data_IF_958474257047
#
_entry.id   IF_958474257047
#
_cell.length_a   1.000
_cell.length_b   1.000
_cell.length_c   1.000
_cell.angle_alpha   90.00
_cell.angle_beta   90.00
_cell.angle_gamma   90.00
#
_symmetry.space_group_name_H-M   'P 1'
#
loop_
_entity.id
_entity.type
_entity.pdbx_description
1 polymer ?
#
# COMPACT_ATOMS: atom_id res chain seq x y z
N UNK A 1 29.86 3.30 -0.70
CA UNK A 1 29.50 2.57 0.55
C UNK A 1 28.55 3.43 1.89
N UNK A 2 27.49 3.05 2.00
CA UNK A 2 26.48 3.35 2.45
C UNK A 2 26.64 4.42 4.29
N UNK A 3 26.77 5.09 4.05
CA UNK A 3 27.06 6.11 5.14
C UNK A 3 25.71 5.95 6.45
N UNK A 4 26.45 4.85 7.37
CA UNK A 4 25.94 4.44 8.65
C UNK A 4 25.68 6.46 9.64
N UNK A 5 24.32 6.76 10.01
CA UNK A 5 24.54 7.25 11.25
C UNK A 5 24.27 6.54 12.22
N UNK A 6 24.51 6.95 13.74
CA UNK A 6 23.79 6.33 15.16
C UNK A 6 22.64 7.14 15.78
N UNK A 7 21.62 6.12 15.84
CA UNK A 7 20.71 6.88 16.03
C UNK A 7 20.37 6.13 17.87
N UNK A 8 19.52 7.11 18.19
CA UNK A 8 18.83 6.51 19.71
C UNK A 8 17.53 6.47 19.56
N UNK A 9 17.02 5.57 19.78
CA UNK A 9 15.34 5.24 19.93
C UNK A 9 14.62 4.36 21.42
N UNK A 10 14.31 4.89 21.89
CA UNK A 10 13.48 4.19 23.06
C UNK A 10 12.23 3.20 22.66
N UNK A 11 12.66 2.38 23.19
CA UNK A 11 11.38 1.17 22.42
C UNK A 11 10.77 0.27 23.86
N UNK A 12 9.75 -0.08 23.87
CA UNK A 12 9.02 -0.58 25.17
C UNK A 12 10.00 -2.33 25.60
N UNK A 13 10.11 -2.04 26.65
CA UNK A 13 10.90 -3.09 27.49
C UNK A 13 10.61 -4.99 26.65
N UNK A 14 8.80 -5.34 26.70
CA UNK A 14 8.52 -6.24 26.24
C UNK A 14 8.84 -6.56 24.83
N UNK A 15 8.86 -5.42 23.53
CA UNK A 15 9.31 -5.37 22.19
C UNK A 15 11.20 -5.82 22.36
N UNK A 16 11.56 -5.55 23.63
CA UNK A 16 12.74 -5.21 23.60
C UNK A 16 13.54 -6.88 23.66
N UNK A 17 12.77 -7.22 24.75
CA UNK A 17 12.64 -8.86 25.06
C UNK A 17 12.66 -9.90 23.96
N UNK A 18 11.66 -9.60 22.92
CA UNK A 18 11.35 -9.77 21.66
C UNK A 18 12.14 -10.03 21.02
N UNK A 19 12.90 -8.93 20.36
CA UNK A 19 13.93 -8.99 19.34
C UNK A 19 14.89 -9.78 19.97
N UNK A 20 15.56 -9.59 21.53
CA UNK A 20 16.49 -9.87 21.69
C UNK A 20 16.64 -11.39 22.06
N UNK A 21 15.06 -12.09 21.57
CA UNK A 21 15.05 -13.79 21.73
C UNK A 21 15.24 -14.15 20.71
N UNK A 22 14.73 -13.23 19.43
CA UNK A 22 14.88 -13.08 17.93
C UNK A 22 16.52 -13.10 17.42
N UNK A 23 16.84 -12.27 18.07
CA UNK A 23 18.60 -11.97 17.69
C UNK A 23 19.81 -13.36 18.39
N UNK A 24 19.34 -13.76 19.69
CA UNK A 24 19.63 -14.88 19.99
C UNK A 24 19.68 -15.96 18.84
N UNK A 25 17.66 -16.52 19.02
CA UNK A 25 17.81 -17.56 17.70
C UNK A 25 18.59 -17.74 16.69
N UNK A 26 18.62 -16.25 15.88
CA UNK A 26 19.33 -16.52 15.06
C UNK A 26 20.73 -15.93 14.69
N UNK A 27 21.61 -16.64 15.96
CA UNK A 27 23.08 -15.71 16.22
C UNK A 27 23.39 -14.53 15.52
N UNK A 28 22.48 -13.12 15.92
CA UNK A 28 22.62 -12.10 15.40
C UNK A 28 22.48 -11.12 16.31
N UNK A 29 23.12 -9.80 15.90
CA UNK A 29 23.43 -9.00 16.84
C UNK A 29 21.60 -8.00 17.32
N UNK A 30 21.26 -8.00 18.46
CA UNK A 30 19.89 -7.03 18.48
C UNK A 30 20.09 -6.14 17.60
N UNK A 31 20.98 -4.99 17.73
CA UNK A 31 21.08 -3.98 16.90
C UNK A 31 21.11 -4.57 14.91
N UNK A 32 21.40 -6.08 14.72
CA UNK A 32 21.49 -6.15 13.24
C UNK A 32 19.74 -6.33 13.07
N UNK A 33 18.93 -6.75 14.40
CA UNK A 33 17.88 -7.37 14.25
C UNK A 33 16.93 -6.66 13.65
N UNK A 34 17.19 -5.02 14.63
CA UNK A 34 16.50 -3.96 14.81
C UNK A 34 16.05 -3.31 13.35
N UNK A 35 18.05 -3.07 12.85
CA UNK A 35 17.91 -2.26 11.19
C UNK A 35 17.63 -3.03 10.24
N UNK A 36 17.84 -4.70 10.29
CA UNK A 36 17.03 -5.29 9.30
C UNK A 36 15.30 -5.38 9.01
N UNK A 37 14.71 -5.05 10.40
CA UNK A 37 13.34 -4.54 10.85
C UNK A 37 12.98 -3.62 10.18
N UNK A 38 13.85 -2.36 10.30
CA UNK A 38 13.46 -1.06 9.56
C UNK A 38 13.49 -1.24 8.32
N UNK A 39 14.72 -1.86 7.90
CA UNK A 39 15.18 -1.83 6.13
C UNK A 39 13.56 -2.70 5.77
N UNK A 40 13.24 -3.49 5.97
CA UNK A 40 12.14 -4.57 5.42
C UNK A 40 11.13 -3.64 5.53
N UNK A 41 10.55 -3.13 7.13
CA UNK A 41 9.42 -2.28 6.81
C UNK A 41 9.62 -1.12 6.09
N UNK A 42 10.44 -0.33 6.03
CA UNK A 42 10.60 1.15 4.99
C UNK A 42 10.53 0.53 3.62
N UNK A 43 11.21 -0.49 3.11
CA UNK A 43 11.17 -0.77 1.55
C UNK A 43 10.05 -1.84 1.47
N UNK A 44 8.88 -2.18 2.30
CA UNK A 44 7.50 -2.86 2.33
C UNK A 44 6.55 -1.56 2.13
N UNK A 45 6.66 -0.33 3.02
CA UNK A 45 5.74 0.73 2.55
C UNK A 45 6.07 1.49 1.78
N UNK A 46 7.61 1.44 0.96
CA UNK A 46 7.16 1.90 -0.34
C UNK A 46 6.71 1.02 -1.23
N UNK A 47 6.79 -0.23 -0.96
CA UNK A 47 6.15 -1.26 -2.13
C UNK A 47 4.69 -1.22 -2.28
N UNK A 48 4.28 -1.11 -0.84
CA UNK A 48 2.79 -0.87 -0.79
C UNK A 48 2.27 0.49 -1.55
N UNK A 49 2.81 1.34 -1.31
CA UNK A 49 2.55 2.66 -1.86
C UNK A 49 2.50 2.38 -3.56
N UNK A 50 3.98 2.26 -4.06
CA UNK A 50 4.24 1.96 -5.10
C UNK A 50 3.68 0.88 -5.92
N UNK A 51 2.37 0.32 -5.11
CA UNK A 51 1.57 -0.87 -5.62
C UNK A 51 0.12 -0.49 -5.75
N UNK A 52 0.13 0.49 -4.90
CA UNK A 52 -1.48 1.28 -4.55
C UNK A 52 -1.15 1.87 -5.84
N UNK A 53 -0.27 3.01 -5.90
CA UNK A 53 -0.41 3.87 -7.10
C UNK A 53 0.33 2.91 -8.69
N UNK A 54 0.40 2.07 -8.47
CA UNK A 54 0.27 1.51 -10.11
C UNK A 54 -1.29 0.72 -10.04
N UNK A 55 -1.72 0.42 -9.15
CA UNK A 55 -3.46 -0.17 -9.02
C UNK A 55 -4.19 0.85 -9.37
N UNK A 56 -4.26 2.18 -8.58
CA UNK A 56 -5.09 3.47 -8.99
C UNK A 56 -4.71 3.83 -10.40
N UNK A 57 -3.60 3.32 -11.10
CA UNK A 57 -3.24 3.87 -12.73
C UNK A 57 -3.99 3.09 -13.60
N UNK A 58 -3.81 1.85 -13.14
CA UNK A 58 -4.28 0.78 -13.93
C UNK A 58 -6.14 0.75 -13.71
N UNK A 59 -6.47 0.95 -12.81
CA UNK A 59 -8.05 1.10 -12.52
C UNK A 59 -8.44 2.40 -13.58
N UNK A 60 -7.80 3.89 -13.23
CA UNK A 60 -7.86 4.89 -14.12
C UNK A 60 -8.29 4.66 -15.22
N UNK A 61 -6.51 3.95 -16.06
CA UNK A 61 -6.67 3.47 -17.49
C UNK A 61 -8.33 2.65 -17.85
N UNK A 62 -8.49 2.04 -17.25
CA UNK A 62 -9.81 0.90 -17.03
C UNK A 62 -10.75 1.91 -17.70
N UNK A 63 -11.03 2.45 -16.74
CA UNK A 63 -12.50 3.59 -16.55
C UNK A 63 -11.90 4.42 -17.86
N UNK A 64 -11.00 4.72 -17.91
CA UNK A 64 -10.71 6.32 -19.35
C UNK A 64 -11.57 5.42 -20.55
N UNK A 65 -10.51 4.12 -20.57
CA UNK A 65 -10.86 3.16 -22.04
C UNK A 65 -11.89 2.54 -22.25
N UNK A 66 -12.52 2.44 -21.56
CA UNK A 66 -13.96 1.57 -21.18
C UNK A 66 -14.59 3.19 -22.02
N UNK A 67 -14.60 4.31 -21.23
CA UNK A 67 -15.57 5.25 -21.50
C UNK A 67 -15.17 5.88 -22.73
N UNK A 68 -14.42 5.49 -23.66
CA UNK A 68 -14.17 6.31 -24.73
C UNK A 68 -14.85 4.91 -25.59
N UNK A 69 -14.76 3.87 -25.40
CA UNK A 69 -15.09 2.57 -26.24
C UNK A 69 -16.95 2.48 -26.20
N UNK A 70 -17.52 3.50 -24.74
CA UNK A 70 -18.92 3.46 -24.42
C UNK A 70 -19.35 4.49 -25.45
N UNK A 71 -18.63 5.40 -25.80
CA UNK A 71 -19.04 6.72 -26.39
C UNK A 71 -18.60 6.43 -27.75
N UNK A 72 -17.62 5.68 -28.03
CA UNK A 72 -17.69 5.00 -29.68
C UNK A 72 -18.90 4.42 -29.85
N UNK A 73 -18.98 3.21 -29.58
CA UNK A 73 -20.02 2.43 -29.92
C UNK A 73 -21.25 2.33 -28.94
N UNK A 74 -21.97 2.96 -28.07
CA UNK A 74 -23.30 3.17 -27.49
C UNK A 74 -23.27 4.54 -26.59
N UNK A 75 -22.87 5.42 -26.91
CA UNK A 75 -23.32 6.61 -26.92
C UNK A 75 -24.21 7.00 -25.57
N UNK A 76 -25.46 6.14 -26.29
CA UNK A 76 -27.16 6.35 -25.72
C UNK A 76 -26.94 5.53 -24.09
N UNK A 77 -26.35 4.89 -24.06
CA UNK A 77 -25.81 4.20 -22.43
C UNK A 77 -25.16 4.83 -21.77
N UNK A 78 -24.20 5.58 -21.79
CA UNK A 78 -23.39 6.38 -21.12
C UNK A 78 -23.18 7.30 -19.78
N UNK A 79 -24.93 8.06 -20.10
CA UNK A 79 -25.17 8.72 -19.04
C UNK A 79 -26.17 7.78 -17.80
N UNK A 80 -26.58 6.45 -18.50
CA UNK A 80 -27.20 5.69 -17.93
C UNK A 80 -26.23 4.87 -16.82
N UNK A 81 -25.25 4.42 -17.84
CA UNK A 81 -23.89 3.63 -16.48
C UNK A 81 -23.83 4.39 -15.47
N UNK A 82 -23.27 5.79 -15.57
CA UNK A 82 -23.01 6.79 -14.43
C UNK A 82 -24.10 7.18 -13.71
N UNK A 83 -24.88 7.26 -13.66
CA UNK A 83 -26.66 7.07 -13.19
C UNK A 83 -26.24 5.72 -11.75
N UNK A 84 -26.35 4.71 -12.85
CA UNK A 84 -26.34 3.33 -12.05
C UNK A 84 -24.77 2.87 -11.47
N UNK A 85 -23.74 3.36 -11.53
CA UNK A 85 -22.75 3.71 -10.83
C UNK A 85 -22.69 4.22 -9.56
N UNK A 86 -23.33 5.53 -9.48
CA UNK A 86 -23.80 6.21 -8.61
C UNK A 86 -25.05 5.41 -7.34
N UNK A 87 -26.08 4.96 -7.77
CA UNK A 87 -27.16 4.13 -7.37
C UNK A 87 -26.16 3.46 -6.53
N UNK A 88 -25.34 2.22 -7.20
CA UNK A 88 -25.06 1.11 -6.19
C UNK A 88 -23.60 1.10 -5.34
N UNK A 89 -22.76 2.87 -6.05
CA UNK A 89 -22.07 3.20 -4.88
C UNK A 89 -22.86 3.50 -3.82
N UNK A 90 -23.77 4.30 -3.47
CA UNK A 90 -24.27 4.57 -2.26
C UNK A 90 -25.08 3.13 -1.55
N UNK A 91 -25.91 2.35 -2.53
CA UNK A 91 -26.55 1.14 -2.17
C UNK A 91 -25.55 0.02 -1.32
N UNK A 92 -24.04 -0.19 -2.06
CA UNK A 92 -23.73 -1.16 -1.37
C UNK A 92 -22.26 -0.67 -0.64
N UNK A 93 -21.87 0.42 -1.48
CA UNK A 93 -20.51 1.14 -0.57
C UNK A 93 -20.85 2.34 0.48
N UNK A 94 -21.72 2.59 0.53
CA UNK A 94 -22.22 3.81 1.37
C UNK A 94 -21.56 5.40 1.24
N UNK A 95 -21.66 5.49 0.06
CA UNK A 95 -21.20 6.97 -0.71
C UNK A 95 -22.45 7.36 -0.50
N UNK A 96 -21.93 8.72 -0.04
CA UNK A 96 -23.08 9.69 0.29
C UNK A 96 -21.75 11.38 -0.27
#
# INVERSE_FOLDING_TARGET
>A
MSTKTHCTVRIPRDLRDQVDAVAARQNRSTSDVIRLAIEQFVAGAKRADDSQLRHMRVTEYTQIALDAIIRENHPELRDHLIAQTDLRMEQYHGAR
#
